data_IF_511987903211
#
_entry.id   IF_511987903211
#
_cell.length_a   1.000
_cell.length_b   1.000
_cell.length_c   1.000
_cell.angle_alpha   90.00
_cell.angle_beta   90.00
_cell.angle_gamma   90.00
#
_symmetry.space_group_name_H-M   'P 1'
#
loop_
_entity.id
_entity.type
_entity.pdbx_description
1 polymer ?
#
# COMPACT_ATOMS: atom_id res chain seq x y z
N UNK A 1 1.16 15.70 27.40
CA UNK A 1 0.67 16.88 26.70
C UNK A 1 1.23 17.04 24.97
N UNK A 2 2.55 16.63 24.65
CA UNK A 2 3.03 16.71 23.45
C UNK A 2 2.69 15.27 22.41
N UNK A 3 3.30 14.36 23.63
CA UNK A 3 3.27 13.26 22.80
C UNK A 3 1.77 12.67 22.83
N UNK A 4 0.86 12.97 23.37
CA UNK A 4 -0.74 12.34 23.08
C UNK A 4 -1.07 12.97 22.22
N UNK A 5 -1.12 14.63 21.88
CA UNK A 5 -1.16 15.19 20.63
C UNK A 5 -0.93 14.66 19.41
N UNK A 6 0.51 14.00 19.25
CA UNK A 6 1.06 13.59 18.27
C UNK A 6 0.45 12.14 17.95
N UNK A 7 0.14 11.29 18.90
CA UNK A 7 -0.23 9.77 19.04
C UNK A 7 -2.10 9.80 18.54
N UNK A 8 -2.40 11.12 18.16
CA UNK A 8 -4.19 10.90 18.28
C UNK A 8 -4.08 12.02 16.70
N UNK A 9 -2.94 12.66 16.73
CA UNK A 9 -3.11 13.02 15.23
C UNK A 9 -2.73 11.70 14.28
N UNK A 10 -1.96 11.10 14.61
CA UNK A 10 -1.23 9.90 13.65
C UNK A 10 -2.59 8.83 13.38
N UNK A 11 -3.37 8.68 14.69
CA UNK A 11 -4.03 7.85 14.67
C UNK A 11 -5.70 7.89 13.55
N UNK A 12 -6.01 9.56 13.88
CA UNK A 12 -6.85 10.17 12.73
C UNK A 12 -6.58 10.05 11.88
N UNK A 13 -5.24 10.20 11.09
CA UNK A 13 -4.83 9.97 9.82
C UNK A 13 -4.76 8.60 9.23
N UNK A 14 -4.30 7.73 10.25
CA UNK A 14 -4.57 6.20 10.08
C UNK A 14 -5.82 6.02 9.33
N UNK A 15 -7.01 5.98 10.57
CA UNK A 15 -8.54 5.94 10.42
C UNK A 15 -9.00 6.72 8.79
N UNK A 16 -8.14 7.66 8.67
CA UNK A 16 -8.27 8.65 7.22
C UNK A 16 -8.10 7.61 5.88
N UNK A 17 -6.95 6.94 6.15
CA UNK A 17 -6.36 6.02 4.97
C UNK A 17 -7.02 4.75 5.48
N UNK A 18 -7.27 3.98 6.32
CA UNK A 18 -8.26 2.86 6.23
C UNK A 18 -9.34 2.75 6.15
N UNK A 19 -10.44 4.00 5.87
CA UNK A 19 -10.98 4.02 5.80
C UNK A 19 -11.73 4.69 4.28
N UNK A 20 -10.68 5.61 3.56
CA UNK A 20 -10.70 5.70 2.08
C UNK A 20 -10.53 4.45 1.75
N UNK A 21 -9.07 3.95 1.84
CA UNK A 21 -8.98 2.38 1.42
C UNK A 21 -10.07 1.23 1.16
N UNK A 22 -11.15 0.84 2.83
CA UNK A 22 -12.22 0.03 2.38
C UNK A 22 -13.51 1.07 1.62
N UNK A 23 -13.71 2.17 1.86
CA UNK A 23 -14.92 2.78 0.95
C UNK A 23 -14.76 2.23 -0.41
N UNK A 24 -13.51 2.83 -0.76
CA UNK A 24 -12.69 2.78 -2.59
C UNK A 24 -13.09 1.38 -2.94
N UNK A 25 -12.92 0.29 -2.19
CA UNK A 25 -12.69 -0.99 -2.29
C UNK A 25 -13.96 -1.79 -2.81
N UNK A 26 -15.00 -1.55 -1.61
CA UNK A 26 -16.11 -1.72 -1.76
C UNK A 26 -16.84 -1.38 -2.63
N UNK A 27 -16.90 0.03 -3.25
CA UNK A 27 -16.85 0.49 -4.46
C UNK A 27 -16.67 0.05 -5.62
N UNK A 28 -15.71 -0.59 -5.52
CA UNK A 28 -15.47 -1.82 -6.81
C UNK A 28 -15.96 -3.60 -6.73
N UNK A 29 -16.55 -3.38 -5.78
CA UNK A 29 -17.75 -4.68 -5.83
C UNK A 29 -16.38 -5.17 -4.80
N UNK A 30 -15.14 -5.28 -3.99
CA UNK A 30 -15.04 -6.42 -3.51
C UNK A 30 -14.91 -6.08 -1.58
N UNK A 31 -15.17 -7.00 -0.86
CA UNK A 31 -15.50 -6.89 0.58
C UNK A 31 -14.46 -5.97 1.51
N UNK A 32 -14.43 -4.97 2.04
CA UNK A 32 -13.16 -4.52 2.76
C UNK A 32 -14.20 -3.77 3.90
N UNK A 33 -13.33 -3.90 5.26
CA UNK A 33 -13.35 -3.52 6.34
C UNK A 33 -11.96 -2.42 6.99
N UNK A 34 -12.50 -1.19 7.40
CA UNK A 34 -11.28 -0.27 8.10
C UNK A 34 -10.39 -1.08 8.75
N UNK A 35 -11.35 -1.88 9.83
CA UNK A 35 -10.03 -3.24 10.75
C UNK A 35 -9.78 -3.99 9.86
N UNK A 36 -10.11 -4.42 8.65
CA UNK A 36 -9.66 -5.79 7.68
C UNK A 36 -8.06 -5.02 6.93
N UNK A 37 -8.50 -3.93 6.39
CA UNK A 37 -7.41 -3.71 6.48
C UNK A 37 -6.50 -2.91 6.84
N UNK A 38 -6.61 -2.33 8.04
CA UNK A 38 -5.63 -2.23 9.41
C UNK A 38 -4.89 -3.68 9.46
N UNK A 39 -5.52 -4.73 9.74
CA UNK A 39 -4.82 -6.16 10.16
C UNK A 39 -3.69 -6.64 8.83
N UNK A 40 -4.14 -5.78 7.91
CA UNK A 40 -3.14 -6.74 6.95
C UNK A 40 -1.45 -5.36 6.48
N UNK A 41 -2.32 -4.73 7.14
CA UNK A 41 -0.40 -3.59 7.21
C UNK A 41 0.38 -3.94 8.02
N UNK A 42 1.53 -4.79 7.16
CA UNK A 42 2.95 -4.72 8.14
C UNK A 42 2.85 -5.70 8.88
N UNK A 43 3.41 -6.31 9.75
CA UNK A 43 3.85 -7.89 10.60
C UNK A 43 4.13 -7.02 11.87
N UNK A 44 4.54 -5.86 12.07
CA UNK A 44 4.36 -5.33 13.46
C UNK A 44 3.34 -4.01 13.43
N UNK A 45 2.45 -4.00 14.76
CA UNK A 45 1.97 -3.16 15.28
C UNK A 45 1.87 -1.35 14.79
N UNK A 46 3.78 -1.48 15.08
CA UNK A 46 4.12 -0.32 14.49
C UNK A 46 3.94 0.51 12.96
N UNK A 47 4.09 -0.96 11.93
CA UNK A 47 4.44 -0.37 10.57
C UNK A 47 3.01 0.48 10.25
N UNK A 48 1.91 0.51 10.81
CA UNK A 48 0.92 1.24 10.13
C UNK A 48 0.50 3.20 10.13
N UNK A 49 1.65 3.02 11.85
CA UNK A 49 1.62 4.64 12.08
C UNK A 49 2.94 5.08 11.27
N UNK A 50 4.05 4.11 11.27
CA UNK A 50 5.66 4.36 10.11
C UNK A 50 4.55 5.00 8.44
N UNK A 51 3.89 4.03 7.82
CA UNK A 51 3.38 4.28 6.81
C UNK A 51 2.45 5.76 6.64
N UNK A 52 1.51 6.20 7.97
CA UNK A 52 0.64 7.39 8.23
C UNK A 52 1.31 8.06 8.19
N UNK A 53 2.84 8.34 9.15
CA UNK A 53 3.49 9.69 9.29
C UNK A 53 4.51 9.80 8.58
N UNK A 54 4.69 9.07 7.25
CA UNK A 54 5.35 9.03 5.81
C UNK A 54 4.36 9.78 5.21
N UNK A 55 3.01 9.23 5.13
CA UNK A 55 1.99 9.80 4.49
C UNK A 55 1.77 11.41 4.77
N UNK A 56 1.61 12.05 5.87
CA UNK A 56 1.87 13.16 6.07
C UNK A 56 2.81 14.19 5.56
N UNK A 57 4.77 13.25 5.81
CA UNK A 57 5.63 13.93 5.96
C UNK A 57 5.88 14.34 4.12
N UNK A 58 5.33 13.66 3.64
CA UNK A 58 5.01 13.94 1.97
C UNK A 58 3.84 14.81 1.70
N UNK A 59 3.56 15.29 2.59
CA UNK A 59 1.96 15.76 1.91
C UNK A 59 0.84 15.34 1.67
N UNK A 60 0.65 14.07 1.48
CA UNK A 60 -0.62 13.13 1.16
C UNK A 60 -1.79 13.00 1.71
N UNK A 61 -1.70 13.59 3.13
CA UNK A 61 -2.58 13.74 4.12
C UNK A 61 -2.14 15.32 4.59
N UNK A 62 -3.15 16.40 4.83
CA UNK A 62 -3.42 17.35 5.18
C UNK A 62 -4.16 17.62 6.43
N UNK A 63 -4.09 18.65 7.01
CA UNK A 63 -4.73 18.63 8.76
C UNK A 63 -5.97 20.37 8.05
N UNK A 64 -7.09 20.69 8.21
CA UNK A 64 -7.92 21.78 7.99
C UNK A 64 -8.97 21.45 9.26
N UNK A 65 -8.70 22.89 9.78
CA UNK A 65 -10.16 23.10 11.08
C UNK A 65 -10.02 21.87 11.91
N UNK A 66 -8.70 21.16 12.43
CA UNK A 66 -8.50 20.14 13.38
C UNK A 66 -8.65 18.52 12.67
N UNK A 67 -9.31 18.48 11.86
CA UNK A 67 -9.74 17.03 11.07
C UNK A 67 -8.63 16.82 9.57
N UNK A 68 -8.39 15.26 10.15
CA UNK A 68 -7.42 15.12 8.77
C UNK A 68 -8.02 14.61 7.36
N UNK A 69 -7.39 15.29 6.46
CA UNK A 69 -7.92 15.05 4.81
C UNK A 69 -6.87 14.42 3.81
N UNK A 70 -7.03 13.54 3.17
CA UNK A 70 -6.09 12.79 1.78
C UNK A 70 -6.32 14.61 1.26
N UNK A 71 -5.22 14.76 0.54
CA UNK A 71 -5.05 15.62 -0.58
C UNK A 71 -4.99 14.99 -1.38
N UNK A 72 -5.40 15.66 -3.27
CA UNK A 72 -5.78 15.28 -4.35
C UNK A 72 -4.71 14.02 -4.55
N UNK A 73 -3.03 14.63 -4.54
CA UNK A 73 -1.89 13.34 -5.04
C UNK A 73 -1.93 12.66 -3.64
N UNK A 74 -2.27 12.14 -2.21
CA UNK A 74 -3.10 11.55 -1.67
C UNK A 74 -3.93 10.65 -1.84
N UNK A 75 -5.04 11.18 -2.45
CA UNK A 75 -6.31 9.85 -3.22
C UNK A 75 -5.72 9.10 -4.51
N UNK A 76 -4.72 10.12 -4.89
CA UNK A 76 -4.25 9.49 -6.58
C UNK A 76 -3.56 8.67 -5.81
N UNK A 77 -2.29 8.72 -4.91
CA UNK A 77 -1.50 7.40 -4.36
C UNK A 77 -2.60 6.49 -3.74
N UNK A 78 -3.37 6.61 -3.11
CA UNK A 78 -4.12 5.55 -2.65
C UNK A 78 -4.90 4.57 -3.56
N UNK A 79 -5.33 5.58 -4.65
CA UNK A 79 -5.79 5.14 -5.74
C UNK A 79 -5.11 3.96 -6.53
N UNK A 80 -3.88 3.93 -6.25
CA UNK A 80 -2.75 3.50 -7.56
C UNK A 80 -2.50 2.26 -6.76
N UNK A 81 -2.73 2.48 -5.23
CA UNK A 81 -2.43 1.16 -4.29
C UNK A 81 -3.41 0.29 -4.88
N UNK A 82 -4.66 0.75 -4.41
CA UNK A 82 -5.97 -0.10 -4.49
C UNK A 82 -5.83 -0.85 -6.35
N UNK A 83 -5.22 -0.14 -7.08
CA UNK A 83 -5.34 -0.73 -8.35
C UNK A 83 -4.84 -1.94 -8.34
N UNK A 84 -3.17 -1.33 -8.51
CA UNK A 84 -2.34 -2.84 -7.82
C UNK A 84 -2.99 -4.03 -6.97
N UNK A 85 -3.10 -3.72 -5.82
CA UNK A 85 -3.92 -4.88 -5.30
C UNK A 85 -4.99 -5.65 -5.66
N UNK A 86 -6.18 -5.19 -6.76
CA UNK A 86 -7.12 -5.36 -7.51
C UNK A 86 -6.04 -6.36 -9.09
N UNK A 87 -5.20 -5.84 -9.37
CA UNK A 87 -4.18 -6.79 -10.52
C UNK A 87 -4.06 -7.84 -9.89
N UNK A 88 -3.36 -8.38 -8.48
CA UNK A 88 -2.91 -9.23 -8.01
C UNK A 88 -3.86 -9.93 -7.31
N UNK A 89 -4.77 -9.60 -7.11
CA UNK A 89 -6.00 -10.58 -6.06
C UNK A 89 -6.07 -11.67 -6.42
N UNK A 90 -6.61 -12.34 -7.49
CA UNK A 90 -7.02 -13.59 -7.81
C UNK A 90 -5.73 -14.46 -7.56
N UNK A 91 -4.43 -13.98 -8.10
CA UNK A 91 -3.53 -14.88 -7.71
C UNK A 91 -2.90 -14.99 -6.31
N UNK A 92 -3.28 -13.99 -5.82
CA UNK A 92 -2.77 -13.87 -4.66
C UNK A 92 -2.60 -14.91 -3.08
N UNK A 93 -3.72 -15.93 -3.63
CA UNK A 93 -3.82 -16.71 -2.71
C UNK A 93 -4.47 -16.56 -1.36
N UNK A 94 -5.37 -15.24 -1.17
CA UNK A 94 -5.68 -14.93 0.17
C UNK A 94 -7.39 -15.18 -0.02
N UNK A 95 -8.25 -16.26 1.09
CA UNK A 95 -9.07 -16.58 0.86
C UNK A 95 -10.27 -15.32 0.79
N UNK A 96 -11.68 -15.44 0.18
CA UNK A 96 -12.30 -14.91 -0.19
C UNK A 96 -13.22 -13.85 1.04
N UNK A 97 -12.86 -14.31 2.25
CA UNK A 97 -13.47 -13.90 3.51
C UNK A 97 -12.06 -12.81 3.93
N UNK A 98 -11.23 -12.19 3.16
CA UNK A 98 -9.98 -11.26 3.86
C UNK A 98 -10.21 -10.25 4.26
N UNK A 99 -11.59 -9.85 4.02
CA UNK A 99 -12.07 -8.09 4.46
C UNK A 99 -11.09 -7.15 4.29
N UNK A 100 -10.32 -6.86 3.29
CA UNK A 100 -9.80 -6.30 2.64
C UNK A 100 -8.02 -6.27 3.21
N UNK A 101 -7.18 -7.55 4.18
CA UNK A 101 -6.28 -7.67 4.38
C UNK A 101 -5.22 -7.48 3.23
N UNK A 102 -5.45 -8.38 1.76
CA UNK A 102 -4.98 -7.73 0.96
C UNK A 102 -4.33 -6.26 0.26
N UNK A 103 -5.46 -5.60 0.82
CA UNK A 103 -4.73 -4.39 0.45
C UNK A 103 -4.01 -3.00 1.31
N UNK A 104 -4.46 -4.05 2.24
CA UNK A 104 -3.36 -3.45 3.61
C UNK A 104 -1.79 -3.90 3.59
N UNK A 105 -2.10 -5.69 3.26
CA UNK A 105 -0.92 -5.75 2.74
C UNK A 105 0.02 -5.41 1.53
N UNK A 106 -0.64 -5.32 0.22
CA UNK A 106 -0.26 -4.55 -0.45
C UNK A 106 0.38 -2.70 -0.44
N UNK A 107 -0.63 -2.41 0.62
CA UNK A 107 -0.28 -0.71 0.70
C UNK A 107 1.25 -0.90 1.86
N UNK A 108 1.21 -1.91 2.63
CA UNK A 108 2.18 -1.81 3.14
C UNK A 108 3.65 -2.59 2.19
N UNK A 109 3.66 -3.28 1.16
CA UNK A 109 4.46 -3.89 0.40
C UNK A 109 5.03 -2.37 -0.39
N UNK A 110 3.86 -1.52 -0.75
CA UNK A 110 4.38 -0.64 -2.04
C UNK A 110 4.99 0.62 -1.01
N UNK A 111 4.81 0.49 0.15
CA UNK A 111 5.25 1.61 1.03
C UNK A 111 7.03 1.94 0.54
N UNK A 112 7.50 3.34 0.42
CA UNK A 112 8.96 3.44 0.38
C UNK A 112 9.60 3.13 1.79
N UNK A 113 10.06 2.17 2.45
CA UNK A 113 10.69 1.86 3.21
C UNK A 113 12.12 2.63 2.98
N UNK A 114 12.61 3.01 2.24
CA UNK A 114 13.79 3.17 2.16
C UNK A 114 13.84 5.25 2.40
N UNK A 115 12.84 5.61 2.02
CA UNK A 115 12.60 7.06 2.05
C UNK A 115 13.37 7.61 0.90
N UNK A 116 13.35 6.95 0.10
CA UNK A 116 13.82 7.53 -1.50
C UNK A 116 13.08 8.43 -2.33
N UNK A 117 11.87 8.44 -1.87
CA UNK A 117 10.94 9.53 -2.78
C UNK A 117 10.53 10.35 -1.33
N UNK A 118 10.48 11.72 -1.87
CA UNK A 118 10.41 12.75 -0.20
C UNK A 118 8.90 13.43 -0.39
N UNK A 119 8.88 13.68 -1.99
CA UNK A 119 6.96 14.05 -1.96
C UNK A 119 6.05 13.35 -2.19
N UNK A 120 5.04 13.66 -2.10
CA UNK A 120 3.83 12.69 -2.34
C UNK A 120 4.00 12.65 -4.28
N UNK A 121 4.34 13.64 -5.06
CA UNK A 121 3.91 13.45 -6.59
C UNK A 121 5.62 12.42 -6.81
N UNK A 122 6.25 12.39 -6.44
CA UNK A 122 7.55 11.29 -6.33
C UNK A 122 7.21 10.04 -5.78
N UNK A 123 6.39 9.87 -5.30
CA UNK A 123 6.12 8.75 -4.27
C UNK A 123 4.95 8.33 -5.17
N UNK A 124 3.84 8.86 -5.77
CA UNK A 124 3.26 8.73 -6.95
C UNK A 124 3.81 8.03 -7.86
N UNK A 125 4.62 8.76 -8.13
CA UNK A 125 5.15 8.58 -9.70
C UNK A 125 6.33 7.19 -9.72
N UNK A 126 6.30 6.89 -8.37
CA UNK A 126 7.04 5.60 -8.23
C UNK A 126 6.28 4.61 -7.99
N UNK A 127 5.16 4.88 -7.79
CA UNK A 127 3.46 3.30 -7.65
C UNK A 127 3.10 3.47 -9.20
N UNK A 128 3.12 4.29 -10.60
CA UNK A 128 3.29 4.24 -11.34
C UNK A 128 4.14 3.38 -12.27
N UNK A 129 5.36 3.34 -11.40
CA UNK A 129 6.50 2.50 -12.48
C UNK A 129 6.14 1.18 -11.92
N UNK A 130 5.91 0.97 -10.36
CA UNK A 130 5.69 -0.44 -9.93
C UNK A 130 4.50 -0.72 -10.88
N UNK A 131 3.79 -0.20 -10.91
CA UNK A 131 2.35 -0.99 -11.70
C UNK A 131 2.76 -1.02 -13.20
N UNK A 132 3.71 -0.72 -13.75
CA UNK A 132 3.28 -1.02 -15.43
C UNK A 132 4.46 -1.89 -15.42
N UNK A 133 5.73 -2.12 -14.33
CA UNK A 133 6.33 -3.41 -14.10
C UNK A 133 5.73 -4.78 -14.11
N UNK A 134 4.51 -4.31 -12.78
CA UNK A 134 3.58 -5.62 -12.67
C UNK A 134 3.29 -5.85 -14.13
N UNK A 135 2.39 -4.93 -14.66
CA UNK A 135 1.66 -5.44 -15.79
C UNK A 135 2.33 -5.98 -16.63
N UNK A 136 3.71 -5.67 -17.10
CA UNK A 136 4.66 -6.30 -17.89
C UNK A 136 4.89 -7.40 -17.32
N UNK A 137 5.04 -7.98 -16.52
CA UNK A 137 5.48 -9.12 -15.84
C UNK A 137 4.29 -10.12 -16.08
N UNK A 138 3.14 -9.69 -16.10
CA UNK A 138 2.02 -10.45 -16.05
C UNK A 138 1.69 -10.55 -17.24
N UNK A 139 2.20 -9.73 -18.75
CA UNK A 139 1.65 -10.32 -20.05
C UNK A 139 2.87 -10.84 -20.38
N UNK A 140 4.21 -11.04 -20.09
CA UNK A 140 5.43 -11.82 -20.34
C UNK A 140 5.08 -13.55 -19.82
N UNK A 141 4.77 -13.44 -18.38
CA UNK A 141 4.76 -14.47 -17.77
C UNK A 141 3.66 -14.97 -17.31
N UNK A 142 2.96 -15.89 -17.12
CA UNK A 142 1.93 -16.06 -15.90
C UNK A 142 1.93 -16.77 -14.91
N UNK A 143 3.35 -17.78 -15.20
CA UNK A 143 3.67 -17.99 -13.66
C UNK A 143 4.47 -17.27 -13.01
N UNK A 144 5.59 -15.96 -13.73
CA UNK A 144 6.28 -15.01 -12.87
C UNK A 144 5.19 -14.49 -12.44
N UNK A 145 4.22 -14.05 -12.80
CA UNK A 145 3.19 -12.93 -12.41
C UNK A 145 2.20 -13.51 -11.48
N UNK A 146 1.76 -14.92 -11.25
CA UNK A 146 1.35 -15.97 -9.69
C UNK A 146 2.06 -15.77 -8.91
N UNK A 147 3.68 -16.16 -9.59
CA UNK A 147 4.77 -15.97 -8.20
C UNK A 147 4.92 -14.66 -7.56
N UNK A 148 4.95 -13.83 -8.36
CA UNK A 148 4.57 -12.23 -7.96
C UNK A 148 3.29 -12.26 -6.63
N UNK A 149 2.33 -12.14 -7.38
CA UNK A 149 1.12 -12.23 -6.60
C UNK A 149 0.78 -12.94 -5.31
N UNK A 150 1.61 -13.72 -5.03
CA UNK A 150 1.51 -14.54 -3.86
C UNK A 150 2.77 -13.64 -2.87
N UNK A 151 3.60 -13.53 -3.37
CA UNK A 151 5.26 -12.88 -2.73
C UNK A 151 4.62 -11.64 -2.33
N UNK A 152 4.03 -10.66 -3.13
CA UNK A 152 4.27 -9.33 -2.91
C UNK A 152 3.29 -8.94 -1.59
N UNK A 153 2.14 -9.11 -1.40
CA UNK A 153 1.43 -9.20 -0.10
C UNK A 153 2.01 -9.70 1.30
N UNK A 154 3.09 -10.39 0.63
CA UNK A 154 3.43 -11.54 2.05
C UNK A 154 4.94 -11.34 2.28
N UNK A 155 5.44 -10.12 2.15
CA UNK A 155 7.03 -10.13 2.00
C UNK A 155 7.37 -8.42 2.90
N UNK A 156 8.34 -9.21 3.87
CA UNK A 156 8.95 -8.04 4.80
C UNK A 156 9.93 -7.51 3.84
N UNK A 157 9.92 -5.95 3.52
CA UNK A 157 10.74 -5.06 2.34
C UNK A 157 11.70 -4.44 3.96
N UNK A 158 12.61 -4.98 4.53
CA UNK A 158 13.78 -4.31 5.33
C UNK A 158 15.01 -4.49 4.83
N UNK A 159 16.09 -4.15 5.17
CA UNK A 159 17.01 -3.71 5.40
C UNK A 159 17.94 -3.96 3.88
N UNK A 160 17.88 -3.64 2.79
CA UNK A 160 19.24 -3.93 1.80
C UNK A 160 18.01 -4.18 0.62
N UNK A 161 16.45 -5.08 0.62
CA UNK A 161 15.74 -5.74 -0.40
C UNK A 161 14.87 -4.74 -0.56
N UNK A 162 14.28 -4.30 -1.58
CA UNK A 162 13.59 -3.36 -1.91
C UNK A 162 12.36 -4.33 -3.00
N UNK A 163 11.01 -3.45 -3.34
CA UNK A 163 10.28 -3.72 -4.68
C UNK A 163 10.75 -3.64 -5.83
N UNK A 164 11.53 -3.20 -6.39
CA UNK A 164 12.27 -2.93 -7.40
C UNK A 164 13.12 -3.94 -7.44
N UNK A 165 13.84 -4.35 -6.43
CA UNK A 165 14.65 -5.55 -6.33
C UNK A 165 13.83 -7.28 -6.61
N UNK A 166 12.83 -7.19 -5.97
CA UNK A 166 11.92 -8.44 -5.87
C UNK A 166 11.18 -8.31 -7.37
N UNK A 167 11.04 -7.39 -7.80
CA UNK A 167 10.16 -7.38 -9.35
C UNK A 167 11.29 -7.69 -10.50
N UNK A 168 12.12 -7.20 -10.33
CA UNK A 168 13.55 -7.42 -11.49
C UNK A 168 14.06 -8.75 -10.99
N UNK A 169 14.02 -9.68 -10.01
CA UNK A 169 14.46 -11.02 -9.74
C UNK A 169 13.23 -11.40 -10.05
N UNK A 170 12.23 -11.50 -10.36
CA UNK A 170 11.01 -12.13 -10.47
C UNK A 170 11.18 -12.15 -12.40
N UNK A 171 11.49 -11.07 -12.69
CA UNK A 171 11.28 -10.67 -14.33
C UNK A 171 12.45 -11.34 -14.71
N UNK A 172 13.77 -11.62 -14.15
CA UNK A 172 14.93 -12.50 -15.00
C UNK A 172 15.11 -13.96 -14.21
N UNK A 173 14.12 -14.37 -13.67
CA UNK A 173 13.65 -16.16 -12.79
C UNK A 173 14.00 -16.91 -14.30
N UNK A 174 15.07 -17.86 -14.49
CA UNK A 174 14.82 -18.76 -15.32
C UNK A 174 14.09 -19.40 -15.23
N UNK A 175 12.70 -19.61 -16.04
CA UNK A 175 11.56 -20.49 -16.11
C UNK A 175 11.97 -21.51 -16.72
#
# INVERSE_FOLDING_TARGET
MRQEQVYGELHEALRTIVSYLSEEWNKRNNRATPSGVLSGIGFDQIDPYLITYGFIVRGLIERRDGKTYLTRVGEETLNRIIEIAEIIREDSLFPDLDRGKILGATLYALYDWQNSYRTGEEYLQYLEKIKAKILEIKKTSEEKFKLLAVLLPRIKLDEGYTLEKLLEGVLHLET
#
